data_IF_128251252156
#
_entry.id   IF_128251252156
#
_cell.length_a   1.000
_cell.length_b   1.000
_cell.length_c   1.000
_cell.angle_alpha   90.00
_cell.angle_beta   90.00
_cell.angle_gamma   90.00
#
_symmetry.space_group_name_H-M   'P 1'
#
loop_
_entity.id
_entity.type
_entity.pdbx_description
1 polymer ?
#
# COMPACT_ATOMS: atom_id res chain seq x y z
N UNK A 1 25.60 -6.37 -5.37
CA UNK A 1 25.37 -6.77 -5.93
C UNK A 1 24.59 -8.20 -5.63
N UNK A 2 24.64 -9.00 -5.12
CA UNK A 2 24.28 -10.77 -4.19
C UNK A 2 23.30 -10.56 -3.62
N UNK A 3 23.26 -8.93 -2.92
CA UNK A 3 21.93 -9.20 -1.77
C UNK A 3 20.69 -8.96 -3.12
N UNK A 4 20.95 -7.72 -3.90
CA UNK A 4 19.84 -7.63 -4.90
C UNK A 4 19.78 -8.85 -5.76
N UNK A 5 20.14 -9.50 -6.58
CA UNK A 5 19.74 -11.09 -6.71
C UNK A 5 19.22 -11.99 -5.77
N UNK A 6 19.40 -11.76 -4.57
CA UNK A 6 18.33 -12.55 -3.69
C UNK A 6 17.18 -12.24 -3.45
N UNK A 7 16.86 -10.49 -3.34
CA UNK A 7 15.69 -9.90 -3.25
C UNK A 7 15.07 -10.33 -4.74
N UNK A 8 15.90 -10.59 -5.49
CA UNK A 8 14.30 -10.87 -7.16
C UNK A 8 14.29 -12.44 -6.94
N UNK A 9 15.14 -13.56 -6.24
CA UNK A 9 14.99 -14.41 -6.86
C UNK A 9 13.50 -14.96 -5.53
N UNK A 10 13.52 -14.37 -4.21
CA UNK A 10 13.35 -14.67 -3.41
C UNK A 10 11.36 -13.87 -3.90
N UNK A 11 11.46 -12.88 -4.28
CA UNK A 11 9.95 -11.90 -4.99
C UNK A 11 9.40 -13.24 -6.41
N UNK A 12 10.22 -13.94 -7.15
CA UNK A 12 10.07 -15.29 -8.13
C UNK A 12 9.43 -15.90 -7.12
N UNK A 13 9.85 -16.44 -6.12
CA UNK A 13 9.41 -17.79 -5.61
C UNK A 13 8.10 -17.67 -4.63
N UNK A 14 7.94 -16.24 -4.66
CA UNK A 14 7.06 -15.97 -3.35
C UNK A 14 5.35 -16.21 -4.74
N UNK A 15 6.14 -15.15 -6.38
CA UNK A 15 5.02 -15.28 -6.77
C UNK A 15 4.41 -16.37 -7.87
N UNK A 16 5.37 -17.21 -7.87
CA UNK A 16 5.58 -18.77 -8.44
C UNK A 16 4.78 -20.02 -7.54
N UNK A 17 5.20 -19.58 -5.77
CA UNK A 17 4.51 -20.35 -5.56
C UNK A 17 2.94 -19.90 -5.12
N UNK A 18 2.36 -18.66 -5.05
CA UNK A 18 1.08 -18.15 -5.26
C UNK A 18 -0.04 -18.30 -6.42
N UNK A 19 0.78 -18.14 -7.41
CA UNK A 19 0.40 -18.77 -8.30
C UNK A 19 -0.30 -20.59 -8.85
N UNK A 20 0.97 -21.71 -8.45
CA UNK A 20 0.52 -22.49 -8.21
C UNK A 20 -0.46 -22.85 -6.98
N UNK A 21 -0.90 -22.13 -5.55
CA UNK A 21 -1.35 -22.80 -4.56
C UNK A 21 -3.16 -21.93 -5.28
N UNK A 22 -2.65 -21.14 -6.44
CA UNK A 22 -3.87 -20.22 -6.18
C UNK A 22 -5.05 -21.25 -7.73
N UNK A 23 -3.59 -21.84 -8.26
CA UNK A 23 -4.79 -23.44 -9.04
C UNK A 23 -5.32 -24.54 -8.77
N UNK A 24 -4.14 -24.71 -7.60
CA UNK A 24 -4.82 -25.82 -6.49
C UNK A 24 -6.50 -25.53 -5.71
N UNK A 25 -6.19 -24.19 -5.28
CA UNK A 25 -7.74 -23.85 -4.61
C UNK A 25 -8.53 -23.76 -5.86
N UNK A 26 -8.39 -23.24 -6.70
CA UNK A 26 -9.68 -23.22 -7.96
C UNK A 26 -9.76 -24.56 -8.41
N UNK A 27 -8.95 -25.63 -8.08
CA UNK A 27 -9.06 -27.03 -9.20
C UNK A 27 -10.52 -27.58 -7.55
N UNK A 28 -9.79 -27.26 -6.28
CA UNK A 28 -10.14 -27.85 -5.24
C UNK A 28 -11.70 -27.53 -5.41
N UNK A 29 -12.20 -26.45 -5.15
CA UNK A 29 -13.44 -25.54 -5.23
C UNK A 29 -13.84 -26.29 -6.65
N UNK A 30 -13.37 -26.39 -7.64
CA UNK A 30 -14.52 -26.88 -9.22
C UNK A 30 -14.91 -28.30 -8.54
N UNK A 31 -13.66 -29.46 -8.18
CA UNK A 31 -14.11 -30.53 -8.03
C UNK A 31 -15.33 -30.46 -7.21
N UNK A 32 -15.69 -29.44 -5.71
CA UNK A 32 -16.44 -29.15 -4.90
C UNK A 32 -18.05 -29.57 -5.13
N UNK A 33 -18.28 -28.42 -6.50
CA UNK A 33 -19.61 -27.38 -7.31
C UNK A 33 -19.65 -28.25 -7.80
N UNK A 34 -18.87 -28.30 -8.99
CA UNK A 34 -18.51 -28.88 -10.75
C UNK A 34 -18.23 -30.13 -11.03
N UNK A 35 -17.78 -30.91 -10.51
CA UNK A 35 -17.11 -32.03 -10.71
C UNK A 35 -16.42 -32.60 -12.53
N UNK A 36 -17.24 -31.85 -13.23
CA UNK A 36 -16.86 -31.93 -14.50
C UNK A 36 -15.78 -32.15 -14.80
N UNK A 37 -14.73 -32.66 -15.55
CA UNK A 37 -13.83 -32.32 -16.62
C UNK A 37 -13.58 -31.14 -17.46
N UNK A 38 -14.55 -30.33 -17.84
CA UNK A 38 -14.19 -29.25 -18.78
C UNK A 38 -14.41 -28.02 -17.70
N UNK A 39 -15.07 -28.28 -16.48
CA UNK A 39 -15.32 -27.02 -15.82
C UNK A 39 -14.61 -26.83 -14.38
N UNK A 40 -13.50 -27.88 -14.38
CA UNK A 40 -12.13 -28.25 -13.56
C UNK A 40 -11.20 -27.64 -14.17
N UNK A 41 -11.20 -28.10 -15.78
CA UNK A 41 -9.72 -27.25 -16.70
C UNK A 41 -10.03 -25.61 -16.56
N UNK A 42 -11.26 -25.48 -17.03
CA UNK A 42 -11.95 -23.87 -16.87
C UNK A 42 -11.73 -23.22 -15.94
N UNK A 43 -12.42 -23.56 -14.95
CA UNK A 43 -12.07 -22.46 -13.75
C UNK A 43 -10.94 -22.29 -12.97
N UNK A 44 -9.88 -23.76 -13.61
CA UNK A 44 -8.36 -23.56 -13.02
C UNK A 44 -7.43 -22.89 -14.21
N UNK A 45 -7.84 -22.80 -15.28
CA UNK A 45 -7.56 -21.77 -16.38
C UNK A 45 -7.88 -20.26 -16.05
N UNK A 46 -8.84 -20.20 -15.59
CA UNK A 46 -9.05 -18.63 -15.35
C UNK A 46 -8.34 -18.34 -13.95
N UNK A 47 -8.47 -19.10 -13.25
CA UNK A 47 -7.95 -18.84 -12.11
C UNK A 47 -6.29 -18.61 -12.16
N UNK A 48 -5.84 -18.95 -12.87
CA UNK A 48 -4.32 -19.25 -12.98
C UNK A 48 -4.25 -17.99 -14.20
N UNK A 49 -5.42 -17.72 -14.59
CA UNK A 49 -4.74 -16.78 -15.65
C UNK A 49 -5.30 -15.33 -14.93
N UNK A 50 -6.18 -15.17 -14.24
CA UNK A 50 -5.83 -13.97 -13.22
C UNK A 50 -5.35 -14.10 -12.31
N UNK A 51 -5.06 -14.79 -11.87
CA UNK A 51 -3.67 -14.62 -11.16
C UNK A 51 -2.38 -14.50 -11.62
N UNK A 52 -2.13 -14.62 -13.09
CA UNK A 52 -0.80 -13.88 -13.79
C UNK A 52 -1.41 -12.60 -14.04
N UNK A 53 -2.19 -12.25 -14.12
CA UNK A 53 -2.90 -10.70 -14.52
C UNK A 53 -2.20 -10.08 -12.82
N UNK A 54 -3.02 -10.57 -11.74
CA UNK A 54 -2.72 -10.04 -10.60
C UNK A 54 -1.21 -9.66 -10.42
N UNK A 55 -0.48 -10.70 -10.65
CA UNK A 55 0.86 -10.36 -10.45
C UNK A 55 1.31 -9.49 -11.39
N UNK A 56 1.59 -9.82 -12.30
CA UNK A 56 1.40 -8.53 -13.83
C UNK A 56 0.92 -6.62 -13.00
N UNK A 57 -0.27 -6.97 -12.79
CA UNK A 57 -1.15 -5.74 -11.84
C UNK A 57 0.10 -4.86 -10.83
N UNK A 58 0.15 -5.95 -9.98
CA UNK A 58 1.15 -5.50 -8.34
C UNK A 58 2.11 -5.29 -9.13
N UNK A 59 3.39 -5.62 -10.07
CA UNK A 59 4.36 -5.51 -10.54
C UNK A 59 4.43 -4.05 -10.78
N UNK A 60 3.74 -4.14 -12.04
CA UNK A 60 3.18 -2.68 -12.76
C UNK A 60 3.11 -1.59 -11.48
N UNK A 61 2.26 -1.91 -11.14
CA UNK A 61 1.82 -0.58 -9.59
C UNK A 61 3.35 -0.09 -8.57
N UNK A 62 3.97 -1.32 -8.84
CA UNK A 62 5.39 -1.05 -8.08
C UNK A 62 6.11 -0.24 -8.90
N UNK A 63 6.32 -0.77 -10.32
CA UNK A 63 6.77 0.30 -11.08
C UNK A 63 7.02 1.78 -11.30
N UNK A 64 5.56 1.70 -10.69
CA UNK A 64 4.79 3.34 -11.03
C UNK A 64 4.67 4.25 -10.24
N UNK A 65 5.22 3.34 -8.96
CA UNK A 65 4.61 3.93 -7.22
C UNK A 65 3.21 4.02 -7.12
N UNK A 66 2.63 3.47 -7.44
CA UNK A 66 0.89 3.65 -7.42
C UNK A 66 0.78 2.67 -5.63
N UNK A 67 1.77 2.59 -5.04
CA UNK A 67 0.91 1.32 -3.82
C UNK A 67 0.77 2.92 -2.44
N UNK A 68 -0.67 2.50 -2.00
CA UNK A 68 -0.63 3.00 -0.78
C UNK A 68 -0.44 2.05 0.36
N UNK A 69 -0.55 3.26 1.71
CA UNK A 69 0.08 2.97 2.60
C UNK A 69 1.36 2.11 3.09
N UNK A 70 2.32 2.56 1.96
CA UNK A 70 3.49 1.93 2.36
C UNK A 70 3.75 0.70 1.97
N UNK A 71 2.87 -0.05 1.57
CA UNK A 71 3.06 -1.43 1.14
C UNK A 71 3.89 -1.67 0.49
N UNK A 72 4.78 -1.23 -0.73
CA UNK A 72 5.52 -1.30 -1.38
C UNK A 72 6.89 -2.61 -0.80
N UNK A 73 6.98 -3.53 -1.50
CA UNK A 73 7.94 -4.17 -1.17
C UNK A 73 6.97 -5.82 -0.38
N UNK A 74 6.03 -5.58 0.29
CA UNK A 74 5.63 -6.51 1.39
C UNK A 74 4.98 -8.04 0.61
N UNK A 75 5.45 -8.32 -0.18
CA UNK A 75 5.17 -9.49 -1.52
C UNK A 75 4.55 -10.36 -0.98
N UNK A 76 5.14 -11.10 0.50
CA UNK A 76 4.77 -12.13 1.19
C UNK A 76 3.28 -12.01 1.59
N UNK A 77 3.04 -10.65 2.33
CA UNK A 77 1.73 -10.32 3.29
C UNK A 77 1.08 -10.39 1.78
N UNK A 78 0.65 -9.49 1.11
CA UNK A 78 -0.04 -9.68 -0.39
C UNK A 78 -0.03 -11.32 -0.85
N UNK A 79 0.49 -11.83 -0.83
CA UNK A 79 0.50 -13.12 -1.40
C UNK A 79 -0.48 -13.91 -0.36
N UNK A 80 0.19 -13.89 0.67
CA UNK A 80 -1.49 -14.85 1.93
C UNK A 80 -2.21 -13.90 2.08
N UNK A 81 -2.49 -12.80 1.44
CA UNK A 81 -4.03 -12.10 1.60
C UNK A 81 -4.75 -12.44 0.43
N UNK A 82 -4.09 -12.22 -0.78
CA UNK A 82 -4.78 -12.83 -1.89
C UNK A 82 -5.28 -14.51 -1.93
N UNK A 83 -4.13 -15.27 -1.20
CA UNK A 83 -4.91 -16.69 -1.23
C UNK A 83 -6.07 -16.95 -0.17
N UNK A 84 -5.49 -16.17 1.28
CA UNK A 84 -6.88 -16.18 1.47
C UNK A 84 -7.90 -15.53 1.05
N UNK A 85 -8.38 -14.85 0.67
CA UNK A 85 -9.04 -14.06 -0.26
C UNK A 85 -9.76 -15.08 -1.26
N UNK A 86 -8.94 -15.56 -1.85
CA UNK A 86 -9.52 -16.71 -2.66
C UNK A 86 -9.79 -17.94 -2.47
N UNK A 87 -9.22 -18.49 -1.28
CA UNK A 87 -9.74 -19.87 -0.44
C UNK A 87 -11.50 -18.77 0.40
N UNK A 88 -11.44 -17.90 0.95
CA UNK A 88 -12.84 -17.58 1.25
C UNK A 88 -14.02 -17.47 0.38
N UNK A 89 -13.29 -16.82 -0.82
CA UNK A 89 -14.33 -17.05 -2.18
C UNK A 89 -14.55 -18.55 -2.51
N UNK A 90 -14.04 -19.39 -2.47
CA UNK A 90 -14.49 -20.86 -2.49
C UNK A 90 -15.48 -21.31 -1.73
N UNK A 91 -15.55 -20.76 -0.29
CA UNK A 91 -16.60 -21.00 0.42
C UNK A 91 -18.45 -20.53 0.40
N UNK A 92 -17.91 -18.72 -0.43
CA UNK A 92 -19.07 -18.05 -0.34
C UNK A 92 -20.32 -18.99 -1.29
N UNK A 93 -19.59 -20.13 -2.28
CA UNK A 93 -21.13 -20.29 -3.05
C UNK A 93 -22.12 -21.22 -2.08
N UNK A 94 -21.32 -21.87 -0.62
CA UNK A 94 -22.32 -22.63 0.56
C UNK A 94 -23.40 -21.94 1.35
N UNK A 95 -23.15 -19.97 0.93
CA UNK A 95 -23.87 -19.52 1.11
C UNK A 95 -25.24 -18.60 0.61
N UNK A 96 -26.13 -18.18 0.51
CA UNK A 96 -26.75 -17.44 -0.36
C UNK A 96 -26.49 -16.25 -0.83
N UNK A 97 -26.44 -16.19 -2.29
CA UNK A 97 -25.87 -15.10 -3.09
C UNK A 97 -26.12 -14.24 -2.44
N UNK A 98 -27.05 -13.46 -1.70
CA UNK A 98 -27.23 -11.89 -1.00
C UNK A 98 -26.28 -11.83 -0.18
N UNK A 99 -26.08 -13.13 0.42
CA UNK A 99 -24.77 -13.38 1.97
C UNK A 99 -23.74 -13.39 1.80
N UNK A 100 -22.91 -12.95 0.30
CA UNK A 100 -21.74 -13.20 -0.14
C UNK A 100 -20.92 -11.38 0.31
N UNK A 101 -19.87 -11.45 1.60
CA UNK A 101 -18.94 -10.60 2.22
C UNK A 101 -18.53 -10.24 1.41
N UNK A 102 -18.60 -9.74 -0.35
CA UNK A 102 -17.46 -9.78 -1.46
C UNK A 102 -16.70 -8.17 -1.09
N UNK A 103 -17.66 -7.23 -0.52
CA UNK A 103 -17.28 -5.47 -0.47
C UNK A 103 -16.20 -5.80 0.80
N UNK A 104 -16.14 -7.01 1.88
CA UNK A 104 -14.69 -6.97 3.02
C UNK A 104 -13.41 -7.37 1.79
N UNK A 105 -13.59 -8.20 0.73
CA UNK A 105 -13.07 -8.81 0.23
C UNK A 105 -12.07 -7.73 -0.95
N UNK A 106 -12.55 -6.95 -1.42
CA UNK A 106 -12.47 -5.91 -2.07
C UNK A 106 -11.22 -4.94 -1.84
N UNK A 107 -11.98 -4.28 -0.42
CA UNK A 107 -11.36 -3.58 0.78
C UNK A 107 -10.35 -4.22 0.58
N UNK A 108 -10.21 -5.40 1.52
CA UNK A 108 -8.79 -5.96 2.04
C UNK A 108 -7.65 -5.78 0.91
N UNK A 109 -8.10 -6.82 -0.35
CA UNK A 109 -7.19 -6.43 -1.14
C UNK A 109 -6.64 -5.12 -2.01
N UNK A 110 -7.48 -3.92 -1.98
CA UNK A 110 -7.23 -3.01 -2.07
C UNK A 110 -6.14 -2.07 -0.73
N UNK A 111 -6.12 -2.10 0.19
CA UNK A 111 -5.72 -1.81 1.35
C UNK A 111 -4.46 -2.71 1.06
N UNK A 112 -4.43 -4.01 1.14
CA UNK A 112 -2.86 -4.67 1.15
C UNK A 112 -1.65 -4.42 0.18
N UNK A 113 -2.68 -4.19 -0.94
CA UNK A 113 -1.78 -3.36 -2.23
C UNK A 113 -2.15 -2.11 -2.31
N UNK A 114 -3.30 -2.37 -3.77
CA UNK A 114 -3.87 -0.53 -4.15
C UNK A 114 -4.78 -0.76 -5.12
N UNK A 115 -5.53 0.26 -5.48
CA UNK A 115 -6.67 0.24 -6.39
C UNK A 115 -6.94 -1.12 -7.59
N UNK A 116 -5.60 -0.81 -8.01
CA UNK A 116 -5.70 -1.30 -9.70
C UNK A 116 -5.26 -3.07 -9.14
N UNK A 117 -4.20 -3.42 -8.90
CA UNK A 117 -4.36 -4.45 -7.88
C UNK A 117 -5.61 -5.20 -6.83
N UNK A 118 -6.02 -4.10 -6.25
CA UNK A 118 -7.12 -4.86 -5.33
C UNK A 118 -8.19 -5.24 -5.82
N UNK A 119 -9.04 -4.58 -7.31
CA UNK A 119 -10.07 -4.56 -8.19
C UNK A 119 -9.66 -5.81 -8.99
N UNK A 120 -8.36 -5.78 -9.26
CA UNK A 120 -8.54 -7.14 -10.17
C UNK A 120 -8.06 -8.47 -9.29
N UNK A 121 -7.87 -8.67 -8.25
CA UNK A 121 -7.93 -9.93 -7.45
C UNK A 121 -8.89 -10.30 -7.03
N UNK A 122 -10.15 -8.99 -6.76
CA UNK A 122 -11.16 -8.98 -6.14
C UNK A 122 -12.03 -9.29 -7.47
N UNK A 123 -11.87 -8.82 -8.18
CA UNK A 123 -12.15 -9.63 -9.54
C UNK A 123 -12.60 -11.21 -10.07
N UNK A 124 -11.17 -11.64 -9.57
CA UNK A 124 -10.73 -12.83 -10.27
C UNK A 124 -11.73 -13.51 -8.67
N UNK A 125 -11.91 -13.25 -7.85
CA UNK A 125 -12.20 -14.31 -6.56
C UNK A 125 -13.59 -14.08 -6.79
N UNK A 126 -14.44 -13.01 -7.22
CA UNK A 126 -15.98 -13.09 -7.68
C UNK A 126 -16.38 -13.77 -8.91
N UNK A 127 -15.53 -13.57 -9.77
CA UNK A 127 -15.63 -14.72 -10.86
C UNK A 127 -15.51 -15.86 -10.73
N UNK A 128 -14.84 -16.21 -10.08
CA UNK A 128 -14.61 -17.72 -9.08
C UNK A 128 -16.15 -18.48 -8.74
N UNK A 129 -16.12 -17.56 -7.73
CA UNK A 129 -17.37 -17.72 -6.63
C UNK A 129 -18.93 -17.82 -7.60
N UNK A 130 -18.67 -16.49 -8.29
CA UNK A 130 -20.44 -16.46 -9.35
C UNK A 130 -20.12 -17.94 -10.32
N UNK A 131 -18.99 -18.16 -10.68
CA UNK A 131 -18.84 -19.34 -11.87
C UNK A 131 -19.15 -20.62 -11.04
N UNK A 132 -18.48 -20.55 -10.00
CA UNK A 132 -19.63 -21.85 -8.93
C UNK A 132 -20.89 -22.21 -9.03
N UNK A 133 -21.58 -21.09 -8.89
CA UNK A 133 -22.96 -21.03 -8.80
C UNK A 133 -24.02 -20.88 -9.97
N UNK A 134 -22.97 -21.08 -10.89
CA UNK A 134 -23.56 -21.10 -12.19
C UNK A 134 -23.27 -19.59 -13.46
N UNK A 135 -22.82 -19.13 -13.24
CA UNK A 135 -22.22 -17.90 -13.45
C UNK A 135 -23.58 -16.87 -13.84
N UNK A 136 -24.20 -16.32 -12.65
CA UNK A 136 -25.38 -15.38 -12.85
C UNK A 136 -24.28 -14.09 -12.93
N UNK A 137 -25.10 -13.43 -14.05
CA UNK A 137 -24.13 -11.90 -14.86
C UNK A 137 -24.54 -10.49 -13.62
N UNK A 138 -26.00 -10.80 -13.38
CA UNK A 138 -26.36 -9.96 -12.26
C UNK A 138 -25.74 -9.54 -10.76
N UNK A 139 -25.66 -11.32 -10.72
CA UNK A 139 -25.09 -11.49 -9.10
C UNK A 139 -23.04 -10.35 -9.12
N UNK A 140 -22.55 -11.07 -10.54
CA UNK A 140 -21.14 -10.75 -10.88
C UNK A 140 -21.15 -8.78 -10.74
N UNK A 141 -22.08 -8.03 -11.33
CA UNK A 141 -22.39 -6.98 -11.19
C UNK A 141 -22.42 -6.15 -9.91
N UNK A 142 -23.69 -6.77 -8.69
CA UNK A 142 -23.87 -6.36 -7.88
C UNK A 142 -22.60 -5.83 -6.87
N UNK A 143 -21.94 -7.18 -7.00
CA UNK A 143 -20.36 -7.58 -6.14
C UNK A 143 -19.43 -6.48 -6.67
N UNK A 144 -19.08 -6.49 -7.70
CA UNK A 144 -18.51 -6.07 -8.48
C UNK A 144 -18.51 -4.46 -8.24
N UNK A 145 -19.83 -3.55 -7.99
CA UNK A 145 -19.85 -2.13 -8.61
C UNK A 145 -19.73 -2.00 -6.51
N UNK A 146 -20.43 -3.04 -5.54
CA UNK A 146 -20.26 -2.67 -4.43
C UNK A 146 -18.62 -3.15 -4.33
N UNK A 147 -17.91 -3.53 -4.58
CA UNK A 147 -16.52 -3.64 -4.30
C UNK A 147 -15.52 -3.03 -4.54
N UNK A 148 -15.96 -1.83 -6.24
CA UNK A 148 -15.06 -1.24 -6.51
C UNK A 148 -15.35 0.19 -5.62
N UNK A 149 -16.94 0.39 -5.31
CA UNK A 149 -16.72 1.85 -4.34
C UNK A 149 -16.03 1.80 -3.37
N UNK A 150 -15.93 0.02 -2.94
CA UNK A 150 -15.46 0.21 -1.41
C UNK A 150 -14.16 0.64 -1.70
N UNK A 151 -13.02 -0.25 -2.63
CA UNK A 151 -11.89 0.30 -2.94
C UNK A 151 -11.89 1.61 -2.81
N UNK A 152 -12.46 2.28 -3.95
CA UNK A 152 -12.14 3.89 -4.11
C UNK A 152 -12.64 4.61 -3.16
N UNK A 153 -13.33 4.18 -2.12
CA UNK A 153 -13.38 5.12 -0.74
C UNK A 153 -12.27 4.82 0.21
N UNK A 154 -11.70 3.72 0.12
CA UNK A 154 -10.42 3.43 1.21
C UNK A 154 -9.29 3.25 0.03
N UNK A 155 -9.39 3.92 -1.14
CA UNK A 155 -7.92 4.59 -2.15
C UNK A 155 -7.05 5.74 -1.30
N UNK A 156 -7.91 7.05 -0.62
CA UNK A 156 -7.40 8.15 -0.25
C UNK A 156 -7.74 8.29 1.42
N UNK A 157 -7.45 7.32 2.32
CA UNK A 157 -7.20 7.63 3.77
C UNK A 157 -6.15 9.16 4.43
N UNK A 158 -6.38 9.77 4.77
CA UNK A 158 -5.84 10.47 4.79
C UNK A 158 -4.58 9.99 6.70
N UNK A 159 -3.86 10.71 6.37
CA UNK A 159 -2.63 10.45 7.69
C UNK A 159 -3.57 9.71 9.19
N UNK A 160 -4.36 10.55 9.06
CA UNK A 160 -5.03 10.26 10.41
C UNK A 160 -6.38 9.05 10.37
N UNK A 161 -6.39 8.12 9.36
CA UNK A 161 -6.79 7.35 9.14
C UNK A 161 -8.45 6.96 9.63
N UNK A 162 -8.81 8.02 9.33
CA UNK A 162 -10.48 8.70 9.16
C UNK A 162 -11.41 7.42 8.66
N UNK A 163 -11.67 5.82 9.06
CA UNK A 163 -12.31 4.98 8.55
C UNK A 163 -13.74 5.20 8.09
N UNK A 164 -14.27 6.34 9.32
CA UNK A 164 -16.07 6.24 9.64
C UNK A 164 -16.55 6.80 8.34
N UNK A 165 -16.53 7.74 7.64
CA UNK A 165 -17.25 7.43 6.02
C UNK A 165 -16.97 7.15 5.52
N UNK A 166 -15.60 6.63 5.22
CA UNK A 166 -15.35 5.21 3.96
C UNK A 166 -16.62 4.01 4.44
N UNK A 167 -16.24 3.91 5.25
CA UNK A 167 -16.91 2.80 5.61
C UNK A 167 -19.01 2.86 5.94
N UNK A 168 -19.13 4.20 6.06
CA UNK A 168 -20.71 4.89 5.65
C UNK A 168 -21.20 4.46 4.00
N UNK A 169 -20.30 5.04 3.42
CA UNK A 169 -20.34 5.07 2.21
C UNK A 169 -20.03 3.87 1.65
N UNK A 170 -19.66 3.14 1.70
CA UNK A 170 -18.98 1.63 1.24
C UNK A 170 -20.41 1.00 1.17
N UNK A 171 -21.03 0.83 2.63
CA UNK A 171 -21.95 -0.10 3.08
C UNK A 171 -23.27 0.49 2.66
N UNK A 172 -24.13 1.98 2.04
CA UNK A 172 -24.53 2.38 1.64
C UNK A 172 -24.50 1.97 0.23
N UNK A 173 -24.01 2.01 -0.31
CA UNK A 173 -24.12 1.28 -1.66
C UNK A 173 -23.77 -0.21 -1.65
N UNK A 174 -23.47 -0.65 -0.78
CA UNK A 174 -23.78 -2.34 -0.85
C UNK A 174 -25.30 -2.31 -0.57
N UNK A 175 -26.15 -1.22 0.36
CA UNK A 175 -27.24 -1.99 0.45
C UNK A 175 -27.88 -1.52 -0.67
N UNK A 176 -27.88 -0.27 -1.47
CA UNK A 176 -28.46 -0.03 -2.91
C UNK A 176 -28.35 -1.15 -4.15
N UNK A 177 -26.79 -2.08 -3.85
CA UNK A 177 -27.08 -2.66 -5.12
C UNK A 177 -27.75 -4.21 -4.20
N UNK A 178 -27.98 -3.92 -3.08
CA UNK A 178 -28.17 -6.02 -2.57
C UNK A 178 -29.94 -5.05 -2.74
N UNK A 179 -30.42 -4.16 -2.77
CA UNK A 179 -31.61 -4.22 -2.60
C UNK A 179 -32.46 -3.87 -4.36
N UNK A 180 -31.06 -3.17 -4.79
CA UNK A 180 -31.78 -3.27 -6.46
C UNK A 180 -31.83 -4.79 -6.93
N UNK A 181 -30.34 -5.50 -6.30
CA UNK A 181 -31.02 -7.17 -6.87
C UNK A 181 -32.22 -7.87 -6.16
N UNK A 182 -32.81 -7.18 -5.35
CA UNK A 182 -33.69 -8.01 -4.50
C UNK A 182 -35.15 -7.44 -5.52
N UNK A 183 -34.95 -6.26 -5.81
CA UNK A 183 -35.86 -5.54 -6.17
C UNK A 183 -36.58 -6.01 -7.76
N UNK A 184 -35.38 -6.25 -8.60
CA UNK A 184 -35.18 -5.92 -10.15
C UNK A 184 -34.96 -7.23 -10.33
N UNK A 185 -34.14 -8.15 -9.90
CA UNK A 185 -34.43 -9.71 -10.32
C UNK A 185 -34.76 -10.59 -9.51
N UNK A 186 -35.64 -10.06 -8.46
CA UNK A 186 -36.57 -11.55 -7.85
C UNK A 186 -37.65 -11.72 -8.77
N UNK A 187 -37.77 -13.13 -8.79
CA UNK A 187 -39.06 -13.72 -9.66
C UNK A 187 -40.25 -13.39 -9.05
N UNK A 188 -39.94 -13.76 -7.69
CA UNK A 188 -41.37 -13.35 -6.66
C UNK A 188 -41.60 -12.40 -5.94
N UNK A 189 -43.27 -12.55 -5.63
CA UNK A 189 -43.37 -11.18 -5.03
C UNK A 189 -42.46 -11.13 -3.83
N UNK A 190 -42.33 -9.31 -3.82
CA UNK A 190 -41.84 -8.84 -2.57
C UNK A 190 -42.08 -9.15 -1.63
N UNK A 191 -41.50 -9.54 -0.58
CA UNK A 191 -41.54 -9.81 0.62
C UNK A 191 -41.12 -9.48 1.80
N UNK A 192 -40.70 -9.51 2.86
CA UNK A 192 -39.82 -8.77 3.91
C UNK A 192 -38.88 -9.87 4.07
N UNK A 193 -39.31 -10.84 3.91
CA UNK A 193 -38.15 -12.28 4.30
C UNK A 193 -37.51 -12.04 3.28
N UNK A 194 -37.40 -11.41 2.14
CA UNK A 194 -36.09 -11.63 1.37
C UNK A 194 -35.18 -10.36 1.56
N UNK A 195 -35.51 -9.49 2.37
CA UNK A 195 -34.31 -8.75 2.92
C UNK A 195 -33.62 -9.03 4.23
N UNK A 196 -33.85 -10.14 4.72
CA UNK A 196 -33.62 -10.77 5.94
C UNK A 196 -31.80 -10.73 5.44
N UNK A 197 -31.44 -11.92 4.50
CA UNK A 197 -30.25 -12.32 4.30
C UNK A 197 -29.04 -10.91 3.92
N UNK A 198 -30.00 -10.31 2.72
CA UNK A 198 -28.69 -8.84 2.77
C UNK A 198 -28.62 -8.36 3.67
N UNK A 199 -29.79 -7.93 4.65
CA UNK A 199 -29.49 -7.32 5.84
C UNK A 199 -28.13 -7.77 6.70
N UNK A 200 -28.38 -9.08 7.08
CA UNK A 200 -27.22 -9.80 7.81
C UNK A 200 -25.71 -9.77 7.05
N UNK A 201 -25.96 -9.79 5.43
CA UNK A 201 -24.56 -9.91 4.83
C UNK A 201 -24.48 -7.96 5.42
N UNK A 202 -25.12 -7.02 5.25
CA UNK A 202 -24.96 -5.51 5.30
C UNK A 202 -24.01 -5.57 7.00
N UNK A 203 -24.92 -6.53 8.13
CA UNK A 203 -24.22 -6.29 9.75
C UNK A 203 -22.90 -6.88 10.13
N UNK A 204 -22.43 -8.45 8.68
CA UNK A 204 -21.45 -9.25 8.86
C UNK A 204 -20.46 -8.09 8.24
N UNK A 205 -20.35 -7.20 6.72
CA UNK A 205 -19.60 -6.64 6.30
C UNK A 205 -19.17 -5.20 7.18
N UNK A 206 -20.29 -5.15 8.16
CA UNK A 206 -19.70 -3.82 8.95
C UNK A 206 -18.79 -4.51 9.87
N UNK A 207 -18.97 -5.58 10.70
CA UNK A 207 -17.99 -6.00 11.62
C UNK A 207 -16.92 -6.25 11.16
N UNK A 208 -16.79 -7.26 9.55
CA UNK A 208 -15.49 -7.58 8.95
C UNK A 208 -14.91 -6.41 8.81
N UNK A 209 -15.08 -5.53 7.99
CA UNK A 209 -14.70 -4.15 7.86
C UNK A 209 -14.06 -3.43 8.80
N UNK A 210 -14.55 -3.29 10.13
CA UNK A 210 -13.61 -2.54 11.21
C UNK A 210 -12.70 -3.42 12.17
N UNK A 211 -13.00 -4.81 11.81
CA UNK A 211 -12.01 -5.70 12.62
C UNK A 211 -10.93 -5.53 11.21
N UNK A 212 -10.94 -5.77 9.66
CA UNK A 212 -10.17 -5.73 9.26
C UNK A 212 -9.04 -4.16 9.41
N UNK A 213 -10.16 -3.14 9.16
CA UNK A 213 -9.44 -1.91 8.85
C UNK A 213 -8.76 -2.00 10.67
N UNK A 214 -9.42 -2.05 11.62
CA UNK A 214 -8.11 -2.59 12.90
C UNK A 214 -7.02 -3.02 12.71
N UNK A 215 -7.34 -4.22 12.33
CA UNK A 215 -5.74 -5.39 12.03
C UNK A 215 -4.93 -4.41 11.36
N UNK A 216 -5.29 -3.62 10.59
CA UNK A 216 -4.55 -3.31 9.37
C UNK A 216 -3.80 -2.47 9.67
N UNK A 217 -4.76 -0.68 10.24
CA UNK A 217 -4.05 -0.03 10.79
C UNK A 217 -3.01 -0.32 12.38
N UNK A 218 -2.97 -1.18 12.92
CA UNK A 218 -2.22 -1.70 13.75
C UNK A 218 -0.95 -2.70 13.40
N UNK A 219 -1.30 -3.26 12.24
CA UNK A 219 0.24 -4.16 11.62
C UNK A 219 0.96 -3.60 10.57
N UNK A 220 0.46 -2.19 10.07
CA UNK A 220 0.91 -1.22 8.73
C UNK A 220 1.27 -0.22 9.07
N UNK A 221 0.07 0.38 9.59
CA UNK A 221 0.18 2.20 9.46
C UNK A 221 1.54 2.27 11.03
N UNK A 222 0.72 2.03 12.71
CA UNK A 222 1.30 1.96 13.39
C UNK A 222 2.89 1.40 13.22
N UNK A 223 3.19 0.27 13.15
CA UNK A 223 4.60 0.07 12.78
C UNK A 223 5.34 0.86 12.00
N UNK A 224 5.01 1.30 10.89
CA UNK A 224 6.10 2.46 10.07
C UNK A 224 5.74 3.63 11.27
N UNK A 225 5.02 3.66 11.56
CA UNK A 225 4.60 5.41 12.56
C UNK A 225 5.82 5.72 13.42
N UNK A 226 5.86 4.22 14.55
CA UNK A 226 6.45 4.20 15.29
C UNK A 226 7.76 3.95 14.68
N UNK A 227 8.03 3.17 13.60
CA UNK A 227 9.98 3.36 13.25
C UNK A 227 10.28 4.89 12.61
N UNK A 228 9.28 5.86 11.77
CA UNK A 228 9.42 7.28 11.71
C UNK A 228 9.74 7.87 12.99
N UNK A 229 9.00 7.70 13.93
CA UNK A 229 9.11 8.37 15.32
C UNK A 229 10.91 7.79 15.60
N UNK A 230 10.99 6.42 15.59
CA UNK A 230 12.19 6.18 16.07
C UNK A 230 13.52 6.69 15.31
N UNK A 231 13.89 6.71 14.16
CA UNK A 231 14.99 7.33 12.90
C UNK A 231 14.24 9.08 13.01
N UNK A 232 13.54 9.44 13.40
CA UNK A 232 13.32 10.99 13.57
C UNK A 232 13.30 11.62 14.97
N UNK A 233 13.93 10.90 15.73
CA UNK A 233 14.32 11.44 16.82
C UNK A 233 15.70 11.81 16.84
N UNK A 234 15.97 13.09 17.46
CA UNK A 234 17.22 13.21 17.48
C UNK A 234 18.23 13.28 18.46
N UNK A 235 17.71 12.00 19.45
CA UNK A 235 18.37 11.06 19.98
C UNK A 235 18.62 9.26 19.73
N UNK A 236 18.36 9.37 18.28
CA UNK A 236 18.29 7.77 18.13
C UNK A 236 19.95 7.77 17.87
N UNK A 237 19.95 6.42 18.13
CA UNK A 237 21.47 6.13 18.50
C UNK A 237 22.22 6.58 17.62
N UNK A 238 21.79 6.71 15.65
CA UNK A 238 23.08 6.52 14.55
C UNK A 238 23.07 8.38 14.20
N UNK A 239 22.10 8.96 15.07
CA UNK A 239 22.60 10.42 15.10
C UNK A 239 23.20 10.86 16.27
N UNK A 240 23.64 9.99 17.00
CA UNK A 240 24.24 10.36 18.34
C UNK A 240 25.92 9.59 17.69
N UNK A 241 25.57 8.92 16.87
CA UNK A 241 27.33 8.66 16.31
C UNK A 241 28.27 10.00 15.23
N UNK A 242 26.57 9.84 14.59
CA UNK A 242 26.90 11.02 13.58
C UNK A 242 27.71 12.63 14.08
N UNK A 243 27.07 12.61 15.52
CA UNK A 243 27.17 13.56 16.27
C UNK A 243 28.78 13.52 16.77
N UNK A 244 29.28 12.57 17.08
CA UNK A 244 30.43 11.65 18.10
C UNK A 244 31.88 11.90 17.02
N UNK A 245 31.30 11.59 15.50
CA UNK A 245 31.91 11.68 14.69
C UNK A 245 32.47 13.22 14.18
N UNK A 246 31.35 14.26 14.08
CA UNK A 246 31.23 15.36 13.30
C UNK A 246 29.86 16.32 13.99
N UNK A 247 30.06 17.26 14.80
CA UNK A 247 28.78 17.75 15.57
C UNK A 247 28.82 19.16 13.85
N UNK A 248 29.34 19.02 13.33
CA UNK A 248 29.64 20.06 12.24
C UNK A 248 28.20 19.26 11.02
N UNK A 249 28.37 18.14 10.80
CA UNK A 249 27.76 17.17 10.03
C UNK A 249 26.34 17.08 10.70
N UNK A 250 26.22 16.76 11.99
CA UNK A 250 25.36 16.65 13.09
C UNK A 250 24.38 17.83 12.78
N UNK A 251 24.95 19.22 13.28
CA UNK A 251 23.83 20.09 12.93
C UNK A 251 23.17 20.69 11.78
N UNK A 252 24.17 19.78 10.49
CA UNK A 252 23.82 20.64 9.07
C UNK A 252 22.28 19.27 8.73
N UNK A 253 22.76 18.12 9.23
CA UNK A 253 21.49 16.82 8.79
C UNK A 253 20.32 17.71 10.10
N UNK A 254 20.62 18.06 10.97
CA UNK A 254 19.40 18.83 11.96
C UNK A 254 18.42 19.58 10.80
N UNK A 255 19.27 21.14 10.90
CA UNK A 255 18.48 21.73 10.19
C UNK A 255 18.49 21.26 8.89
N UNK A 256 19.12 20.43 8.03
CA UNK A 256 18.12 20.29 6.70
C UNK A 256 17.09 19.74 6.89
N UNK A 257 16.63 18.56 7.62
CA UNK A 257 15.36 17.47 8.46
C UNK A 257 14.40 18.65 8.92
N UNK A 258 14.94 19.73 9.57
CA UNK A 258 13.94 20.68 10.13
C UNK A 258 13.02 21.69 8.57
N UNK A 259 14.04 21.59 7.67
CA UNK A 259 13.80 22.49 6.84
C UNK A 259 13.05 21.85 5.97
N UNK A 260 13.72 20.32 5.12
CA UNK A 260 12.58 19.62 4.61
C UNK A 260 11.43 19.30 4.82
N UNK A 261 11.02 19.01 6.30
CA UNK A 261 9.98 18.71 7.27
C UNK A 261 9.17 19.75 6.83
N UNK A 262 9.25 20.71 7.37
CA UNK A 262 8.23 22.07 6.88
C UNK A 262 7.77 21.91 5.52
N UNK A 263 8.85 22.16 4.51
CA UNK A 263 8.52 21.90 3.24
C UNK A 263 7.62 21.19 2.67
N UNK A 264 8.08 19.59 3.46
CA UNK A 264 7.36 18.41 2.53
C UNK A 264 5.85 18.82 3.10
N UNK A 265 5.37 19.04 4.54
CA UNK A 265 4.15 19.24 4.69
C UNK A 265 3.59 20.61 4.21
N UNK A 266 4.03 21.39 3.83
CA UNK A 266 2.85 22.55 2.82
C UNK A 266 2.78 21.78 1.62
N UNK A 267 3.26 21.15 1.35
CA UNK A 267 3.19 20.45 -0.28
C UNK A 267 2.80 18.89 -0.17
N UNK A 268 2.05 18.78 1.08
CA UNK A 268 1.39 17.43 1.01
C UNK A 268 1.96 16.58 0.83
N UNK A 269 3.39 16.40 0.82
CA UNK A 269 4.31 15.01 0.93
C UNK A 269 4.47 13.96 2.23
N UNK A 270 5.29 13.08 1.62
CA UNK A 270 5.69 12.39 3.18
C UNK A 270 6.67 13.10 3.74
N UNK A 271 6.14 14.10 4.94
CA UNK A 271 7.26 14.64 5.78
C UNK A 271 7.72 14.04 6.68
N UNK A 272 7.44 13.12 7.05
CA UNK A 272 8.33 12.18 7.77
C UNK A 272 9.74 11.41 7.43
N UNK A 273 9.26 10.85 5.89
CA UNK A 273 10.26 10.50 4.95
C UNK A 273 11.17 11.58 4.75
N UNK A 274 10.68 12.41 4.40
CA UNK A 274 12.03 13.72 4.11
C UNK A 274 12.53 14.26 4.81
N UNK A 275 11.71 14.61 6.43
CA UNK A 275 12.51 14.23 7.78
C UNK A 275 13.59 13.64 7.96
N UNK A 276 13.49 12.46 7.55
CA UNK A 276 14.59 11.20 8.04
C UNK A 276 15.56 11.34 7.15
N UNK A 277 15.27 12.00 5.53
CA UNK A 277 16.11 11.50 4.56
C UNK A 277 16.79 12.82 4.98
N UNK A 278 16.51 14.37 5.42
CA UNK A 278 17.15 15.04 6.05
C UNK A 278 18.55 14.42 6.78
N UNK A 279 17.85 13.75 8.13
CA UNK A 279 18.66 13.41 9.11
C UNK A 279 20.17 12.63 8.36
N UNK A 280 19.68 11.76 7.22
CA UNK A 280 20.70 10.91 7.07
C UNK A 280 21.55 10.70 5.51
N UNK A 281 20.56 12.01 4.48
CA UNK A 281 21.26 11.78 3.19
C UNK A 281 22.78 12.43 3.36
N UNK A 282 24.01 12.47 4.59
CA UNK A 282 24.74 11.91 4.49
C UNK A 282 25.69 10.90 5.52
N UNK A 283 24.59 10.10 5.77
CA UNK A 283 25.14 8.85 6.88
C UNK A 283 25.94 7.85 6.50
N UNK A 284 26.57 8.13 5.13
CA UNK A 284 27.64 7.47 4.32
C UNK A 284 28.72 7.19 5.03
N UNK A 285 28.98 8.40 5.26
CA UNK A 285 30.37 8.67 6.25
C UNK A 285 30.69 8.31 7.13
N UNK A 286 29.83 7.73 7.84
CA UNK A 286 30.41 6.68 8.98
C UNK A 286 30.66 5.60 8.62
N UNK A 287 30.89 5.04 7.46
CA UNK A 287 31.43 3.79 7.31
C UNK A 287 32.54 4.55 6.07
N UNK A 288 32.93 5.80 5.60
CA UNK A 288 33.97 6.37 5.24
C UNK A 288 33.67 7.30 3.91
N UNK A 289 33.02 6.58 3.10
CA UNK A 289 32.44 7.60 1.63
C UNK A 289 30.87 7.76 2.03
N UNK A 290 30.43 8.97 1.47
CA UNK A 290 28.72 9.09 1.00
C UNK A 290 28.39 8.20 -0.16
N UNK A 291 28.76 6.79 -0.47
CA UNK A 291 28.55 6.04 -1.59
C UNK A 291 27.14 5.75 -1.34
N UNK A 292 26.35 5.70 -2.08
CA UNK A 292 24.93 4.24 -2.01
C UNK A 292 24.69 2.78 -1.43
N UNK A 293 26.03 2.47 -1.13
CA UNK A 293 26.62 1.49 -0.62
C UNK A 293 26.77 1.19 0.73
N UNK A 294 27.60 1.83 0.90
CA UNK A 294 27.27 2.58 2.82
C UNK A 294 26.31 2.91 3.51
N UNK A 295 25.56 3.21 2.31
CA UNK A 295 24.14 4.42 2.95
C UNK A 295 23.03 3.05 2.92
N UNK A 296 23.09 2.08 2.14
CA UNK A 296 22.13 0.91 1.77
C UNK A 296 22.44 0.22 2.98
N UNK A 297 23.90 -0.35 3.02
CA UNK A 297 24.48 -1.30 4.29
C UNK A 297 23.85 -0.82 5.59
N UNK A 298 23.80 0.90 6.13
CA UNK A 298 23.21 1.60 7.30
C UNK A 298 21.89 1.13 7.41
N UNK A 299 21.04 1.73 6.51
CA UNK A 299 19.49 1.24 6.13
C UNK A 299 19.34 0.23 6.36
N UNK A 300 19.46 -1.07 6.09
CA UNK A 300 19.03 -2.46 5.94
C UNK A 300 19.86 -2.75 7.46
N UNK A 301 20.95 -2.24 8.06
CA UNK A 301 20.91 -2.50 9.71
C UNK A 301 19.97 -2.17 10.61
N UNK A 302 19.80 -0.59 10.30
CA UNK A 302 19.06 -0.23 11.28
C UNK A 302 17.31 -0.22 10.52
N UNK A 303 16.91 -1.17 9.66
CA UNK A 303 15.79 -1.35 9.27
C UNK A 303 14.69 -0.10 8.58
N UNK A 304 15.65 0.27 8.12
CA UNK A 304 14.71 1.96 7.48
C UNK A 304 13.64 1.60 6.66
N UNK A 305 12.35 2.32 7.10
CA UNK A 305 11.49 1.87 5.71
C UNK A 305 11.86 2.31 4.33
N UNK A 306 10.68 1.47 3.20
CA UNK A 306 11.70 1.24 1.97
C UNK A 306 10.97 2.85 1.34
N UNK A 307 10.18 3.57 1.56
CA UNK A 307 10.18 4.91 0.88
C UNK A 307 11.57 6.06 1.49
N UNK A 308 12.02 5.70 2.58
CA UNK A 308 13.23 6.91 3.18
C UNK A 308 14.35 6.00 2.30
N UNK A 309 14.47 4.63 2.23
CA UNK A 309 15.37 4.00 1.68
C UNK A 309 15.70 4.66 -0.41
N UNK A 310 14.53 4.52 -1.01
CA UNK A 310 14.04 5.60 -2.03
C UNK A 310 14.48 6.43 -1.83
N UNK A 311 13.85 7.60 -1.22
CA UNK A 311 14.53 8.92 -1.37
C UNK A 311 15.54 8.90 -1.31
N UNK A 312 16.90 8.18 -0.26
CA UNK A 312 18.40 8.45 -0.14
C UNK A 312 18.88 7.62 -1.13
N UNK A 313 18.14 6.41 -1.74
CA UNK A 313 18.85 6.14 -3.37
C UNK A 313 19.09 7.03 -4.22
N UNK A 314 17.69 7.96 -4.38
CA UNK A 314 17.92 8.74 -5.66
C UNK A 314 18.57 10.18 -5.38
N UNK A 315 18.94 10.51 -4.18
CA UNK A 315 19.93 11.55 -3.83
C UNK A 315 21.36 11.28 -3.67
N UNK A 316 21.74 9.83 -3.08
CA UNK A 316 23.17 9.75 -3.28
C UNK A 316 23.63 9.31 -4.43
N UNK A 317 22.73 8.79 -5.61
CA UNK A 317 23.14 7.86 -6.59
C UNK A 317 23.14 8.98 -7.98
N UNK A 318 21.75 9.42 -7.71
CA UNK A 318 21.70 10.58 -8.63
C UNK A 318 21.92 10.34 -9.72
N UNK A 319 21.73 9.20 -10.27
CA UNK A 319 21.73 8.14 -11.55
C UNK A 319 20.62 8.81 -12.15
N UNK A 320 19.57 8.56 -11.35
CA UNK A 320 18.48 8.51 -12.13
C UNK A 320 17.34 9.44 -12.83
N UNK A 321 16.94 9.50 -14.07
CA UNK A 321 16.61 10.51 -14.82
C UNK A 321 15.01 11.60 -14.11
N UNK A 322 14.30 10.21 -13.39
CA UNK A 322 13.11 10.85 -12.71
C UNK A 322 13.30 10.85 -11.28
N UNK A 323 13.13 12.05 -10.76
CA UNK A 323 13.23 12.37 -8.96
C UNK A 323 12.09 12.23 -8.54
N UNK A 324 12.00 11.49 -7.29
CA UNK A 324 10.60 12.03 -6.49
C UNK A 324 10.65 13.53 -5.96
N UNK A 325 9.61 14.00 -5.95
CA UNK A 325 9.28 15.59 -5.46
C UNK A 325 9.72 15.25 -3.76
N UNK A 326 9.66 14.42 -3.06
CA UNK A 326 10.36 14.13 -1.91
C UNK A 326 11.68 14.27 -1.93
N UNK A 327 12.06 13.59 -2.60
CA UNK A 327 14.31 14.00 -2.95
C UNK A 327 14.26 15.10 -3.60
N UNK A 328 13.62 16.00 -4.44
CA UNK A 328 14.12 17.60 -4.84
C UNK A 328 13.79 18.29 -3.23
N UNK A 329 13.12 18.39 -2.56
CA UNK A 329 12.51 18.84 -1.21
C UNK A 329 14.21 18.69 -0.35
N UNK A 330 14.51 17.23 -0.09
CA UNK A 330 15.33 17.26 0.33
C UNK A 330 16.95 17.99 0.00
N UNK A 331 16.91 17.82 -1.66
CA UNK A 331 18.18 18.35 -2.46
C UNK A 331 18.04 20.00 -1.79
N UNK A 332 16.90 20.71 -1.89
CA UNK A 332 16.90 21.88 -1.95
C UNK A 332 17.24 22.36 -0.14
N UNK A 333 16.37 21.46 0.58
CA UNK A 333 16.94 22.12 2.06
C UNK A 333 18.36 21.87 2.29
N UNK A 334 18.72 20.36 1.26
CA UNK A 334 20.56 20.45 1.68
C UNK A 334 21.28 21.70 1.13
N UNK A 335 20.75 22.12 0.21
CA UNK A 335 21.64 23.62 -0.77
C UNK A 335 21.11 24.46 -0.01
N UNK A 336 19.93 24.63 0.46
CA UNK A 336 20.05 25.84 1.21
C UNK A 336 20.85 25.91 2.72
N UNK A 337 20.51 24.71 3.48
CA UNK A 337 21.26 25.05 4.56
C UNK A 337 22.83 24.90 4.54
N UNK A 338 23.52 24.91 3.76
CA UNK A 338 24.73 24.31 3.20
C UNK A 338 24.99 25.75 2.65
N UNK A 339 24.37 27.01 1.82
CA UNK A 339 24.87 27.89 1.53
C UNK A 339 24.51 29.09 2.55
N UNK A 340 23.73 28.64 3.91
CA UNK A 340 23.32 28.99 5.01
C UNK A 340 24.90 29.28 5.85
N UNK A 341 25.07 27.66 6.41
CA UNK A 341 26.54 27.56 6.93
C UNK A 341 27.75 28.09 6.64
N UNK A 342 27.62 28.39 5.07
CA UNK A 342 28.84 28.83 4.39
C UNK A 342 29.11 30.43 4.31
N UNK A 343 27.61 31.15 4.74
CA UNK A 343 27.67 32.40 4.64
C UNK A 343 27.94 32.73 6.23
N UNK A 344 27.93 31.95 7.10
CA UNK A 344 27.99 32.43 8.30
C UNK A 344 29.56 32.24 9.18
N UNK A 345 30.20 31.12 8.22
CA UNK A 345 31.49 30.52 8.71
C UNK A 345 32.54 32.23 7.87
N UNK A 346 32.08 32.43 6.93
CA UNK A 346 32.66 33.40 6.49
C UNK A 346 32.24 35.30 7.22
N UNK A 347 31.17 35.07 7.18
CA UNK A 347 30.84 36.29 7.94
C UNK A 347 30.07 35.83 8.94
N UNK A 348 30.46 36.04 10.47
CA UNK A 348 29.52 35.64 11.35
C UNK A 348 28.98 36.49 12.06
N UNK A 349 28.54 37.76 11.65
CA UNK A 349 27.74 38.85 11.71
C UNK A 349 27.21 39.03 10.29
N UNK A 350 26.64 38.07 9.76
CA UNK A 350 25.82 38.32 8.44
C UNK A 350 24.25 37.85 8.92
N UNK A 351 23.72 39.37 8.07
CA UNK A 351 22.13 39.10 8.74
C UNK A 351 21.32 38.67 7.57
N UNK A 352 21.04 37.40 7.72
CA UNK A 352 20.06 37.08 6.28
C UNK A 352 18.96 37.98 6.27
N UNK A 353 18.79 38.69 5.09
CA UNK A 353 17.84 38.93 4.84
C UNK A 353 16.61 38.21 3.97
N UNK A 354 15.57 38.02 4.87
CA UNK A 354 14.44 37.23 4.32
C UNK A 354 13.60 37.72 3.16
N UNK A 355 14.14 39.28 2.44
CA UNK A 355 13.20 39.33 0.90
C UNK A 355 13.77 38.31 0.21
N UNK A 356 13.27 37.50 0.29
CA UNK A 356 13.03 36.90 -0.88
C UNK A 356 11.75 37.40 -1.65
N UNK A 357 12.64 38.24 -3.28
CA UNK A 357 11.58 38.93 -3.75
C UNK A 357 10.91 37.71 -4.68
N UNK A 358 9.87 38.10 -4.21
CA UNK A 358 8.39 37.41 -5.23
C UNK A 358 8.87 37.32 -6.25
N UNK A 359 8.97 36.23 -7.14
CA UNK A 359 9.54 35.90 -8.30
C UNK A 359 7.50 36.12 -8.53
N UNK A 360 7.66 36.96 -9.63
CA UNK A 360 6.74 36.91 -10.30
C UNK A 360 6.70 35.51 -11.11
N UNK A 361 5.18 35.21 -10.90
CA UNK A 361 5.03 34.33 -12.37
C UNK A 361 4.04 34.51 -13.39
#
# INVERSE_FOLDING_TARGET
MEKSKKNVIKRILIFGVMFLLAGGIALAGSYMYQPGTDMLIRNTVMALAGTGIVIYAYLLSEVLGLFLYRNEGKYGQFAVVYLGSLLAAVFFPCLPVTGWPFLVLFVLLGVFSNCITGMAAGSVCLLLAVNFTGGDVAVFWLYFISGLAGILMFSNLNDDFLVGMPVIVSLLVLVLCLTANVVLFSRDPLAVSQFTIPAMNLMICCILLLVILKAFSTSVIHKDREKYMEINDPECPLLVQLKDMSKEEYYHAVHTAYLGDRIARRLQLDDAAVKACGYYHRIGKLKGENTWENVAAICDEYHFPVNTKRILKEYVDGTEKVVSKETIVVLFSDCIVSSILYLFEKDPKAQLNYKIGRAHV
#
